data_IF_642195323643
#
_entry.id   IF_642195323643
#
_cell.length_a   1.000
_cell.length_b   1.000
_cell.length_c   1.000
_cell.angle_alpha   90.00
_cell.angle_beta   90.00
_cell.angle_gamma   90.00
#
_symmetry.space_group_name_H-M   'P 1'
#
loop_
_entity.id
_entity.type
_entity.pdbx_description
1 polymer ?
#
# COMPACT_ATOMS: atom_id res chain seq x y z
N UNK A 1 -21.86 10.94 6.92
CA UNK A 1 -21.13 10.02 7.10
C UNK A 1 -21.11 9.69 8.42
N UNK A 2 -21.59 8.38 9.59
CA UNK A 2 -21.55 8.37 11.08
C UNK A 2 -20.50 7.69 11.45
N UNK A 3 -19.95 9.17 12.61
CA UNK A 3 -18.90 9.19 13.14
C UNK A 3 -18.40 7.20 14.38
N UNK A 4 -17.45 7.42 14.60
CA UNK A 4 -17.10 7.05 15.85
C UNK A 4 -16.01 5.49 15.69
N UNK A 5 -15.05 5.23 16.15
CA UNK A 5 -14.71 5.50 17.77
C UNK A 5 -12.98 5.14 17.96
N UNK A 6 -12.62 5.95 18.37
CA UNK A 6 -11.11 5.63 19.56
C UNK A 6 -9.53 6.07 19.06
N UNK A 7 -9.05 7.09 19.90
CA UNK A 7 -7.33 7.39 19.99
C UNK A 7 -7.13 6.53 20.49
N UNK A 8 -5.97 6.58 20.40
CA UNK A 8 -4.75 5.47 21.40
C UNK A 8 -3.87 6.85 22.16
N UNK A 9 -4.11 6.74 23.63
CA UNK A 9 -3.85 7.40 24.48
C UNK A 9 -2.15 7.15 25.09
N UNK A 10 -1.15 6.87 23.95
CA UNK A 10 0.11 7.08 24.19
C UNK A 10 1.06 7.84 23.24
N UNK A 11 1.43 9.04 23.54
CA UNK A 11 2.29 9.98 22.79
C UNK A 11 4.07 8.32 22.55
N UNK A 12 4.23 8.43 21.33
CA UNK A 12 4.97 7.31 20.88
C UNK A 12 6.12 8.88 20.46
N UNK A 13 7.74 8.66 20.41
CA UNK A 13 8.67 9.18 20.33
C UNK A 13 9.26 8.92 18.79
N UNK A 14 9.06 10.07 17.88
CA UNK A 14 9.52 9.78 16.37
C UNK A 14 11.10 9.94 16.33
N UNK A 15 11.53 9.07 15.98
CA UNK A 15 13.25 9.21 15.59
C UNK A 15 12.97 9.51 14.03
N UNK A 16 13.96 10.75 13.82
CA UNK A 16 13.23 11.27 12.20
C UNK A 16 13.96 10.62 11.20
N UNK A 17 15.19 9.99 11.23
CA UNK A 17 15.99 9.91 10.28
C UNK A 17 16.07 8.79 8.89
N UNK A 18 15.01 7.85 8.93
CA UNK A 18 14.55 7.75 7.40
C UNK A 18 13.72 7.61 6.70
N UNK A 19 14.18 8.67 5.63
CA UNK A 19 12.46 9.31 4.63
C UNK A 19 12.09 8.13 3.79
N UNK A 20 12.62 6.84 3.75
CA UNK A 20 12.32 5.98 2.67
C UNK A 20 10.62 5.21 3.46
N UNK A 21 11.05 5.12 4.62
CA UNK A 21 9.70 4.50 5.98
C UNK A 21 9.06 5.33 6.04
N UNK A 22 8.68 6.56 5.70
CA UNK A 22 7.75 7.78 5.82
C UNK A 22 6.93 7.36 4.39
N UNK A 23 7.64 7.26 2.90
CA UNK A 23 6.72 7.08 1.59
C UNK A 23 6.76 5.54 2.12
N UNK A 24 7.39 4.05 2.41
CA UNK A 24 6.90 2.83 2.27
C UNK A 24 5.12 3.49 3.27
N UNK A 25 5.32 3.92 4.41
CA UNK A 25 3.96 3.44 5.12
C UNK A 25 2.91 4.68 4.46
N UNK A 26 3.43 5.86 4.04
CA UNK A 26 2.23 6.38 3.28
C UNK A 26 1.68 5.77 1.97
N UNK A 27 2.64 5.02 1.09
CA UNK A 27 2.51 3.95 -0.02
C UNK A 27 1.20 3.16 0.71
N UNK A 28 1.27 2.45 1.91
CA UNK A 28 0.10 1.54 2.26
C UNK A 28 -1.06 2.21 2.39
N UNK A 29 -0.55 3.19 3.25
CA UNK A 29 -2.15 4.28 3.52
C UNK A 29 -2.80 4.40 2.41
N UNK A 30 -2.27 5.30 1.15
CA UNK A 30 -2.97 5.98 -0.27
C UNK A 30 -3.30 4.69 -0.70
N UNK A 31 -2.75 3.29 -0.84
CA UNK A 31 -3.52 2.12 -1.18
C UNK A 31 -5.04 1.71 -0.78
N UNK A 32 -4.79 2.02 0.82
CA UNK A 32 -5.94 1.38 2.01
C UNK A 32 -6.98 2.41 1.54
N UNK A 33 -6.81 3.71 0.68
CA UNK A 33 -8.40 4.51 0.97
C UNK A 33 -8.80 4.37 -0.23
N UNK A 34 -7.99 3.16 -1.29
CA UNK A 34 -9.11 2.80 -1.98
C UNK A 34 -10.48 1.46 -1.90
N UNK A 35 -9.75 1.10 -0.49
CA UNK A 35 -11.09 -0.05 -0.03
C UNK A 35 -11.55 0.70 1.47
N UNK A 36 -11.66 1.87 1.42
CA UNK A 36 -12.17 2.32 2.47
C UNK A 36 -13.38 1.70 3.25
N UNK A 37 -14.52 1.23 2.23
CA UNK A 37 -15.59 0.72 2.79
C UNK A 37 -15.29 -0.59 3.23
N UNK A 38 -14.46 -1.32 3.22
CA UNK A 38 -13.42 -2.72 3.66
C UNK A 38 -12.69 -2.55 4.82
N UNK A 39 -11.94 -1.82 4.71
CA UNK A 39 -10.73 -1.30 5.87
C UNK A 39 -10.89 -0.14 6.92
N UNK A 40 -10.77 -0.53 7.67
CA UNK A 40 -10.47 0.73 8.91
C UNK A 40 -9.23 0.97 9.51
N UNK A 41 -8.60 2.04 9.42
CA UNK A 41 -7.20 2.56 10.07
C UNK A 41 -7.79 2.62 11.53
N UNK A 42 -6.99 1.41 12.08
CA UNK A 42 -6.85 1.56 13.71
C UNK A 42 -5.95 2.35 14.25
N UNK A 43 -4.72 2.22 13.92
CA UNK A 43 -3.31 2.83 14.26
C UNK A 43 -2.92 3.40 13.34
N UNK A 44 -2.11 4.62 13.54
CA UNK A 44 -1.19 4.93 12.60
C UNK A 44 0.82 5.38 13.49
N UNK A 45 1.81 4.66 13.08
CA UNK A 45 3.33 5.23 14.14
C UNK A 45 4.09 5.55 12.67
N UNK A 46 4.72 6.30 12.93
CA UNK A 46 5.55 6.35 12.49
C UNK A 46 7.18 6.28 13.45
N UNK A 47 7.72 4.74 13.09
CA UNK A 47 8.50 4.43 13.89
C UNK A 47 8.17 4.44 15.32
N UNK A 48 8.73 3.09 16.28
CA UNK A 48 8.35 2.89 18.02
C UNK A 48 9.77 2.86 18.08
N UNK A 49 9.89 3.50 19.25
CA UNK A 49 11.36 3.14 20.25
C UNK A 49 10.36 3.14 21.68
N UNK A 50 10.76 1.74 22.29
CA UNK A 50 10.25 1.24 23.36
C UNK A 50 11.28 -0.04 23.25
N UNK A 51 11.98 0.09 24.34
CA UNK A 51 12.79 -1.08 24.98
C UNK A 51 14.05 -1.51 23.70
N UNK A 52 14.76 -2.31 23.74
CA UNK A 52 15.99 -2.61 23.04
C UNK A 52 15.23 -3.17 21.69
N UNK A 53 14.67 -2.60 20.88
CA UNK A 53 13.85 -3.16 19.95
C UNK A 53 12.93 -1.56 19.01
N UNK A 54 13.92 -1.50 18.04
CA UNK A 54 13.81 -0.37 16.88
C UNK A 54 12.16 -0.71 15.93
N UNK A 55 11.01 -0.47 16.11
CA UNK A 55 10.32 -0.90 15.81
C UNK A 55 9.75 0.18 14.63
N UNK A 56 9.40 -0.41 13.54
CA UNK A 56 9.46 -0.21 12.19
C UNK A 56 7.90 0.74 12.59
N UNK A 57 7.59 1.85 11.62
CA UNK A 57 6.16 2.46 11.47
C UNK A 57 5.44 1.67 10.82
N UNK A 58 4.38 1.76 10.96
CA UNK A 58 2.80 0.96 10.40
C UNK A 58 1.98 1.78 10.41
N UNK A 59 1.17 1.86 9.04
CA UNK A 59 -0.25 2.33 9.18
C UNK A 59 -0.76 0.69 9.79
N UNK A 60 -1.56 0.54 10.81
CA UNK A 60 -2.31 -0.73 11.02
C UNK A 60 -4.11 -0.50 10.48
N UNK A 61 -4.34 -1.15 9.16
CA UNK A 61 -5.40 -1.61 8.75
C UNK A 61 -6.36 -2.99 9.23
N UNK A 62 -7.52 -2.75 10.16
CA UNK A 62 -8.31 -3.82 10.39
C UNK A 62 -9.12 -3.91 9.60
N UNK A 63 -9.74 -4.94 9.01
CA UNK A 63 -10.75 -5.37 8.14
C UNK A 63 -11.92 -5.01 9.29
N UNK A 64 -13.24 -4.58 8.36
CA UNK A 64 -14.64 -4.91 9.40
C UNK A 64 -15.17 -6.13 9.22
N UNK A 65 -15.27 -6.26 10.70
CA UNK A 65 -15.15 -7.72 11.36
C UNK A 65 -16.57 -8.12 10.62
N UNK A 66 -17.79 -7.49 10.14
CA UNK A 66 -18.36 -7.87 9.90
C UNK A 66 -18.73 -8.69 8.41
N UNK A 67 -16.96 -8.50 7.22
CA UNK A 67 -17.20 -9.04 6.12
C UNK A 67 -16.67 -10.57 6.13
N UNK A 68 -17.30 -11.21 4.92
CA UNK A 68 -16.58 -12.72 5.64
C UNK A 68 -15.26 -12.26 4.58
N UNK A 69 -14.11 -13.47 4.69
CA UNK A 69 -13.01 -13.53 4.18
C UNK A 69 -13.22 -14.03 2.97
N UNK A 70 -13.43 -13.47 1.98
CA UNK A 70 -13.29 -13.59 0.17
C UNK A 70 -12.11 -13.27 -0.37
N UNK A 71 -11.99 -13.87 -1.88
CA UNK A 71 -10.53 -13.92 -2.35
C UNK A 71 -10.29 -12.35 -2.79
N UNK A 72 -10.93 -11.37 -2.85
CA UNK A 72 -11.06 -9.36 -2.71
C UNK A 72 -10.54 -9.35 -1.53
N UNK A 73 -10.98 -9.50 -0.50
CA UNK A 73 -10.37 -9.02 1.02
C UNK A 73 -8.96 -9.29 0.69
N UNK A 74 -8.59 -10.74 0.86
CA UNK A 74 -7.03 -11.04 0.05
C UNK A 74 -6.08 -10.36 -0.53
N UNK A 75 -7.04 -9.86 -1.92
CA UNK A 75 -6.25 -9.44 -2.63
C UNK A 75 -6.52 -7.81 -2.13
N UNK A 76 -6.98 -7.43 -1.68
CA UNK A 76 -6.87 -5.41 -1.02
C UNK A 76 -5.25 -5.58 0.07
N UNK A 77 -5.77 -6.75 1.01
CA UNK A 77 -4.74 -6.95 2.07
C UNK A 77 -3.11 -6.95 1.37
N UNK A 78 -3.10 -7.95 0.01
CA UNK A 78 -2.09 -8.14 -0.76
C UNK A 78 -1.46 -6.59 -1.65
N UNK A 79 -2.65 -5.70 -1.97
CA UNK A 79 -2.32 -4.63 -2.78
C UNK A 79 -1.91 -4.08 -1.60
N UNK A 80 -2.28 -3.95 -0.16
CA UNK A 80 -1.68 -2.76 0.90
C UNK A 80 -0.22 -3.48 1.23
N UNK A 81 0.20 -4.27 1.47
CA UNK A 81 1.17 -5.13 2.19
C UNK A 81 2.67 -5.14 0.56
N UNK A 82 2.17 -4.95 -0.42
CA UNK A 82 3.38 -4.57 -1.87
C UNK A 82 3.54 -3.04 -1.79
N UNK A 83 2.59 -2.49 -1.45
CA UNK A 83 2.67 -0.97 -1.30
C UNK A 83 4.17 -0.37 -0.92
N UNK A 84 4.27 -0.98 -0.04
CA UNK A 84 5.84 -0.48 0.47
C UNK A 84 7.06 -0.56 -0.38
N UNK A 85 6.76 -1.76 -0.87
CA UNK A 85 7.98 -2.39 -1.75
C UNK A 85 7.91 -1.02 -2.86
N UNK A 86 6.91 -1.08 -3.37
CA UNK A 86 6.86 -0.18 -4.60
C UNK A 86 7.11 0.98 -4.07
N UNK A 87 6.84 1.80 -3.44
CA UNK A 87 6.77 3.49 -2.49
C UNK A 87 8.68 3.02 -2.85
N UNK A 88 9.61 2.22 -2.11
CA UNK A 88 10.89 2.11 -1.69
C UNK A 88 11.62 1.61 -3.29
N UNK A 89 11.01 1.21 -4.49
CA UNK A 89 11.56 0.94 -5.28
C UNK A 89 11.34 2.39 -6.31
N UNK A 90 10.28 3.27 -6.40
CA UNK A 90 10.53 4.28 -6.64
C UNK A 90 11.25 5.75 -6.25
N UNK A 91 11.05 5.19 -4.92
CA UNK A 91 12.43 6.26 -4.51
C UNK A 91 13.80 6.13 -4.77
N UNK A 92 14.36 4.61 -4.70
CA UNK A 92 15.47 4.41 -5.27
C UNK A 92 15.88 4.75 -6.37
N UNK A 93 15.03 4.46 -7.45
CA UNK A 93 15.49 4.52 -8.60
C UNK A 93 14.37 5.70 -9.68
N UNK A 94 13.76 5.76 -9.43
CA UNK A 94 13.08 6.97 -9.95
C UNK A 94 11.75 6.61 -10.86
N UNK A 95 10.70 7.09 -11.14
CA UNK A 95 9.28 6.88 -11.67
C UNK A 95 9.57 6.23 -13.06
N UNK A 96 10.32 7.03 -13.46
CA UNK A 96 10.11 6.62 -15.21
C UNK A 96 11.35 5.07 -15.43
N UNK A 97 12.58 4.89 -14.35
CA UNK A 97 13.08 3.79 -14.89
C UNK A 97 12.22 2.42 -14.15
N UNK A 98 11.63 2.77 -13.26
CA UNK A 98 10.25 1.58 -12.88
C UNK A 98 9.53 1.19 -13.91
N UNK A 99 9.09 2.65 -14.47
CA UNK A 99 7.86 2.16 -15.58
C UNK A 99 8.37 1.53 -16.61
N UNK A 100 9.57 1.45 -16.87
CA UNK A 100 9.84 0.62 -17.99
C UNK A 100 10.56 -0.59 -17.78
N UNK A 101 10.75 -0.84 -16.61
CA UNK A 101 11.02 -2.74 -15.85
C UNK A 101 9.86 -3.16 -15.10
N UNK A 102 9.14 -2.48 -14.73
CA UNK A 102 8.33 -2.92 -13.57
C UNK A 102 7.26 -4.08 -14.32
N UNK A 103 7.18 -4.34 -15.72
CA UNK A 103 6.52 -5.34 -16.63
C UNK A 103 7.42 -6.64 -15.96
N UNK A 104 9.04 -6.74 -16.03
CA UNK A 104 9.50 -8.31 -15.89
C UNK A 104 9.39 -8.61 -14.45
N UNK A 105 8.56 -7.44 -12.95
CA UNK A 105 8.32 -7.97 -11.94
C UNK A 105 7.00 -8.85 -11.91
N UNK A 106 7.29 -9.78 -10.96
CA UNK A 106 8.51 -10.43 -10.39
C UNK A 106 9.17 -11.44 -10.73
N UNK A 107 9.63 -11.74 -12.03
CA UNK A 107 10.57 -12.37 -12.28
C UNK A 107 12.03 -12.17 -12.25
N UNK A 108 12.34 -10.62 -12.93
CA UNK A 108 13.12 -10.19 -12.00
C UNK A 108 13.25 -9.18 -10.79
N UNK A 109 13.39 -9.44 -10.07
CA UNK A 109 13.06 -8.53 -8.76
C UNK A 109 14.47 -7.97 -8.22
N UNK A 110 15.53 -7.67 -9.45
CA UNK A 110 16.68 -7.03 -8.95
C UNK A 110 16.47 -5.26 -8.46
N UNK A 111 15.44 -4.93 -9.20
CA UNK A 111 15.18 -3.71 -9.41
C UNK A 111 13.82 -3.66 -7.93
N UNK A 112 13.32 -4.51 -7.34
CA UNK A 112 12.72 -4.27 -6.10
C UNK A 112 13.22 -4.43 -4.93
N UNK A 113 12.98 -3.08 -3.78
CA UNK A 113 13.49 -2.78 -2.95
C UNK A 113 12.81 -3.46 -1.81
N UNK A 114 13.22 -4.68 -1.35
CA UNK A 114 12.86 -5.86 0.01
C UNK A 114 13.52 -4.80 1.00
N UNK A 115 14.34 -4.05 1.28
CA UNK A 115 14.95 -3.51 2.43
C UNK A 115 13.62 -2.96 3.09
N UNK A 116 13.87 -3.31 4.19
CA UNK A 116 13.07 -2.92 5.58
C UNK A 116 11.36 -3.57 5.44
N UNK A 117 10.78 -4.13 3.80
CA UNK A 117 9.44 -4.81 4.12
C UNK A 117 9.58 -5.98 3.71
N UNK A 118 10.33 -6.86 4.78
CA UNK A 118 10.58 -8.26 4.90
C UNK A 118 9.17 -9.29 5.08
N UNK A 119 8.60 -8.21 6.28
CA UNK A 119 7.74 -9.02 6.59
C UNK A 119 6.34 -8.73 5.74
N UNK A 120 6.18 -7.40 5.35
CA UNK A 120 5.26 -7.35 3.85
C UNK A 120 4.85 -7.97 3.10
N UNK A 121 6.45 -8.42 2.68
CA UNK A 121 6.32 -9.34 1.37
C UNK A 121 6.03 -11.15 1.67
N UNK A 122 6.70 -11.17 3.06
CA UNK A 122 6.26 -12.66 3.69
C UNK A 122 4.88 -12.47 3.82
N UNK A 123 3.89 -11.74 4.12
CA UNK A 123 2.35 -11.22 4.75
C UNK A 123 1.91 -11.66 2.99
N UNK A 124 2.25 -10.84 2.13
CA UNK A 124 2.08 -11.06 0.75
C UNK A 124 1.50 -12.68 0.01
N UNK A 125 2.83 -13.47 0.36
CA UNK A 125 2.56 -14.58 0.30
C UNK A 125 2.02 -15.23 0.33
N UNK A 126 1.50 -15.40 1.96
CA UNK A 126 0.31 -15.90 2.96
C UNK A 126 -0.75 -15.60 2.23
N UNK A 127 -1.78 -14.34 1.89
CA UNK A 127 -2.59 -13.93 1.01
C UNK A 127 -2.85 -13.94 -0.20
N UNK A 128 -1.51 -14.75 -0.71
CA UNK A 128 -1.87 -15.25 -2.42
C UNK A 128 -2.69 -16.56 -2.02
N UNK A 129 -2.40 -17.21 -1.45
CA UNK A 129 -3.01 -19.35 -1.65
C UNK A 129 -4.14 -18.78 -0.79
N UNK A 130 -5.19 -18.35 -0.56
CA UNK A 130 -6.95 -18.03 -0.71
C UNK A 130 -7.26 -17.74 -2.06
N UNK A 131 -6.07 -16.37 -2.53
CA UNK A 131 -7.12 -16.01 -3.79
C UNK A 131 -6.32 -17.41 -5.13
N UNK A 132 -5.73 -17.79 -5.08
CA UNK A 132 -4.92 -18.93 -6.23
C UNK A 132 -5.82 -19.74 -6.24
N UNK A 133 -6.30 -20.84 -5.40
CA UNK A 133 -6.88 -21.69 -4.55
C UNK A 133 -8.67 -21.33 -4.71
N UNK A 134 -9.02 -20.20 -4.88
CA UNK A 134 -10.06 -19.96 -5.39
C UNK A 134 -10.20 -19.96 -6.61
N UNK A 135 -9.70 -19.32 -7.29
CA UNK A 135 -9.59 -18.49 -9.06
C UNK A 135 -8.87 -20.08 -9.39
N UNK A 136 -8.48 -21.51 -8.95
CA UNK A 136 -7.61 -22.26 -10.06
C UNK A 136 -6.60 -21.93 -10.51
N UNK A 137 -5.66 -20.82 -9.86
CA UNK A 137 -4.41 -20.34 -10.76
C UNK A 137 -3.23 -20.36 -10.00
N UNK A 138 -2.24 -20.25 -10.75
CA UNK A 138 -1.16 -20.63 -9.73
C UNK A 138 -0.46 -19.28 -8.87
N UNK A 139 -0.31 -19.85 -7.87
CA UNK A 139 0.32 -18.65 -6.77
C UNK A 139 1.61 -17.46 -7.33
N UNK A 140 2.05 -17.85 -8.28
CA UNK A 140 3.00 -17.31 -9.09
C UNK A 140 2.27 -15.92 -9.77
N UNK A 141 1.08 -16.44 -10.56
CA UNK A 141 0.86 -15.85 -11.22
C UNK A 141 -0.27 -14.40 -10.54
N UNK A 142 -0.94 -15.05 -9.34
CA UNK A 142 -1.84 -14.60 -8.37
C UNK A 142 -0.81 -13.35 -8.24
N UNK A 143 0.44 -13.72 -7.89
CA UNK A 143 1.42 -12.69 -7.34
C UNK A 143 2.02 -11.54 -7.92
N UNK A 144 2.16 -12.23 -9.25
CA UNK A 144 2.94 -11.31 -10.53
C UNK A 144 1.37 -10.66 -10.66
N UNK A 145 -0.08 -10.72 -10.69
CA UNK A 145 -0.95 -10.10 -11.29
C UNK A 145 -1.19 -8.79 -10.31
N UNK A 146 -0.72 -9.17 -8.74
CA UNK A 146 -0.91 -8.13 -7.91
C UNK A 146 0.25 -7.10 -7.89
N UNK A 147 1.36 -7.37 -7.70
CA UNK A 147 2.81 -6.86 -8.16
C UNK A 147 2.32 -5.47 -9.31
N UNK A 148 2.20 -6.40 -10.69
CA UNK A 148 2.01 -5.03 -11.43
C UNK A 148 1.00 -4.29 -11.04
N UNK A 149 -0.18 -4.72 -10.51
CA UNK A 149 -1.34 -3.76 -10.25
C UNK A 149 -0.91 -2.67 -9.63
N UNK A 150 -0.46 -3.00 -8.40
CA UNK A 150 0.62 -2.30 -7.33
C UNK A 150 1.56 -1.08 -7.92
N UNK A 151 2.28 -1.56 -9.07
CA UNK A 151 3.46 -0.66 -9.23
C UNK A 151 2.66 -0.25 -10.21
N UNK A 152 1.69 -0.46 -11.25
CA UNK A 152 0.64 0.44 -12.15
C UNK A 152 0.20 1.54 -11.44
N UNK A 153 -1.00 1.57 -10.30
CA UNK A 153 -1.08 2.36 -9.49
C UNK A 153 -0.32 3.48 -9.20
N UNK A 154 0.87 2.74 -8.34
CA UNK A 154 1.95 3.91 -8.04
C UNK A 154 2.61 4.79 -9.19
N UNK A 155 2.27 4.20 -9.98
CA UNK A 155 2.97 5.07 -11.39
C UNK A 155 2.08 6.03 -11.84
N UNK A 156 1.04 5.70 -12.01
CA UNK A 156 -0.29 6.51 -12.36
C UNK A 156 -0.03 7.86 -11.98
N UNK A 157 -0.45 9.02 -12.70
CA UNK A 157 -0.20 10.27 -12.34
C UNK A 157 -0.83 10.76 -11.06
N UNK A 158 0.06 11.63 -10.52
CA UNK A 158 -1.00 12.07 -9.02
C UNK A 158 -0.41 11.24 -7.90
N UNK A 159 -0.88 9.87 -8.05
CA UNK A 159 -0.04 8.76 -6.77
C UNK A 159 1.05 9.31 -6.39
N UNK A 160 1.63 9.09 -6.65
CA UNK A 160 3.35 9.12 -6.24
C UNK A 160 3.69 10.57 -5.86
N UNK A 161 2.49 11.92 -6.24
CA UNK A 161 3.03 13.15 -5.67
C UNK A 161 1.88 13.32 -4.16
N UNK A 162 0.98 12.17 -4.37
CA UNK A 162 0.39 12.05 -2.83
C UNK A 162 1.02 11.29 -1.79
N UNK A 163 1.97 11.02 -2.34
CA UNK A 163 2.93 9.52 -1.55
C UNK A 163 3.60 10.36 -0.90
N UNK A 164 4.50 11.42 -1.64
CA UNK A 164 5.44 12.17 -1.33
C UNK A 164 4.89 13.42 -0.35
N UNK A 165 3.78 14.05 -0.88
CA UNK A 165 3.00 15.00 0.06
C UNK A 165 2.73 14.35 1.66
N UNK A 166 1.95 13.16 1.22
CA UNK A 166 1.71 12.47 2.73
C UNK A 166 2.99 12.52 3.39
N UNK A 167 3.93 12.04 3.06
CA UNK A 167 5.15 11.48 3.64
C UNK A 167 5.94 12.91 4.42
N UNK A 168 5.70 14.23 3.36
CA UNK A 168 6.52 15.21 3.94
C UNK A 168 5.41 15.69 5.14
N UNK A 169 3.83 15.42 5.52
CA UNK A 169 3.36 16.00 5.99
C UNK A 169 3.35 15.04 7.34
N UNK A 170 3.50 13.95 7.19
CA UNK A 170 4.37 12.94 8.62
C UNK A 170 5.73 13.24 9.13
N UNK A 171 6.33 13.97 8.39
CA UNK A 171 7.87 14.19 8.64
C UNK A 171 7.62 15.78 9.56
N UNK A 172 7.05 16.74 9.09
CA UNK A 172 7.29 17.82 9.08
C UNK A 172 5.91 18.27 10.66
N UNK A 173 5.15 17.63 10.74
CA UNK A 173 4.27 17.22 12.08
C UNK A 173 5.41 16.84 13.44
N UNK A 174 5.27 18.10 14.04
CA UNK A 174 5.87 18.38 15.05
C UNK A 174 5.19 17.64 16.65
N UNK A 175 3.64 17.31 16.17
CA UNK A 175 2.72 16.19 16.53
C UNK A 175 3.28 14.99 16.62
N UNK A 176 2.80 14.26 17.77
CA UNK A 176 3.50 12.65 18.12
C UNK A 176 2.12 11.88 17.35
N UNK A 177 1.13 12.37 16.49
CA UNK A 177 -0.13 12.38 16.54
C UNK A 177 -0.36 12.96 14.76
N UNK A 178 -0.53 12.96 14.29
CA UNK A 178 -1.24 12.96 12.66
C UNK A 178 -2.74 12.66 12.83
N UNK A 179 -3.63 13.59 12.91
CA UNK A 179 -4.90 13.13 12.75
C UNK A 179 -5.28 12.43 11.17
N UNK A 180 -6.17 11.25 11.55
CA UNK A 180 -6.73 10.71 9.60
C UNK A 180 -7.76 11.59 9.34
N UNK A 181 -8.55 12.36 10.09
CA UNK A 181 -9.71 13.64 10.09
C UNK A 181 -8.89 14.47 8.98
N UNK A 182 -7.86 14.92 9.50
CA UNK A 182 -7.07 15.92 9.12
C UNK A 182 -6.47 15.76 7.20
N UNK A 183 -5.90 14.48 7.58
CA UNK A 183 -5.07 14.26 6.39
C UNK A 183 -6.43 13.41 5.48
N UNK A 184 -7.53 13.55 5.44
CA UNK A 184 -8.56 13.39 4.36
C UNK A 184 -9.31 14.77 4.29
N UNK A 185 -9.11 15.31 5.02
CA UNK A 185 -9.87 16.84 4.81
C UNK A 185 -8.29 17.41 4.04
N UNK A 186 -7.52 17.55 4.13
CA UNK A 186 -6.40 18.10 3.33
C UNK A 186 -6.21 17.33 1.73
N UNK A 187 -6.39 16.23 1.51
CA UNK A 187 -5.67 15.25 0.45
C UNK A 187 -6.43 16.08 -0.56
N UNK A 188 -7.76 16.54 -0.53
CA UNK A 188 -8.79 17.41 -1.71
C UNK A 188 -8.59 18.40 -2.11
N UNK A 189 -8.02 19.25 -1.43
CA UNK A 189 -7.27 20.57 -1.42
C UNK A 189 -6.13 20.76 -2.18
N UNK A 190 -5.68 19.45 -2.47
CA UNK A 190 -4.17 19.35 -3.24
C UNK A 190 -4.35 19.55 -4.91
N UNK A 191 -3.43 19.76 -5.65
CA UNK A 191 -3.38 20.14 -7.02
C UNK A 191 -3.78 18.84 -7.75
N UNK A 192 -2.83 17.50 -6.84
CA UNK A 192 -2.54 15.82 -7.81
C UNK A 192 -3.95 15.25 -7.59
N UNK A 193 -5.11 15.88 -6.65
CA UNK A 193 -6.13 15.38 -6.25
C UNK A 193 -6.67 15.11 -7.15
N UNK A 194 -7.21 15.62 -8.75
CA UNK A 194 -8.07 15.02 -9.43
C UNK A 194 -6.90 13.01 -10.08
N UNK A 195 -6.26 13.80 -10.11
CA UNK A 195 -5.32 12.22 -10.94
C UNK A 195 -5.26 11.44 -9.87
N UNK A 196 -5.76 11.69 -8.68
CA UNK A 196 -4.97 10.55 -7.43
C UNK A 196 -6.57 9.86 -7.67
N UNK A 197 -7.49 10.53 -7.90
CA UNK A 197 -9.38 10.09 -8.33
C UNK A 197 -9.40 9.30 -9.23
N UNK A 198 -8.46 9.65 -10.38
CA UNK A 198 -9.28 9.11 -11.58
C UNK A 198 -8.04 7.50 -11.50
N UNK A 199 -6.82 7.80 -10.76
CA UNK A 199 -5.55 6.86 -10.45
C UNK A 199 -6.89 5.73 -9.79
N UNK A 200 -7.45 6.23 -8.49
CA UNK A 200 -8.13 4.89 -7.89
C UNK A 200 -9.15 4.55 -8.66
N UNK A 201 -9.85 5.46 -9.67
CA UNK A 201 -11.33 4.82 -10.55
C UNK A 201 -10.66 3.83 -11.66
N UNK A 202 -9.95 4.03 -12.02
CA UNK A 202 -8.80 3.25 -13.03
C UNK A 202 -8.12 1.82 -12.35
N UNK A 203 -8.01 1.90 -11.51
CA UNK A 203 -7.22 0.57 -10.40
C UNK A 203 -8.72 -0.21 -9.94
N UNK A 204 -9.37 0.37 -9.68
CA UNK A 204 -11.11 -0.56 -9.04
C UNK A 204 -11.72 -0.91 -10.42
N UNK A 205 -12.06 -0.21 -11.65
CA UNK A 205 -12.63 -0.70 -12.44
C UNK A 205 -11.55 -1.97 -13.57
N UNK A 206 -9.63 -2.20 -13.53
CA UNK A 206 -9.47 -3.04 -14.00
C UNK A 206 -9.29 -4.03 -12.86
N UNK A 207 -9.72 -4.40 -11.84
CA UNK A 207 -9.52 -5.10 -11.05
C UNK A 207 -11.17 -5.77 -10.44
N UNK A 208 -11.88 -5.35 -10.66
CA UNK A 208 -13.21 -5.30 -9.86
C UNK A 208 -14.62 -6.05 -10.72
N UNK A 209 -15.48 -6.42 -10.72
CA UNK A 209 -14.88 -8.07 -10.00
C UNK A 209 -13.89 -8.71 -10.20
N UNK A 210 -13.41 -9.37 -9.05
CA UNK A 210 -12.29 -9.69 -9.42
C UNK A 210 -12.49 -12.02 -9.99
N UNK A 211 -12.26 -11.72 -10.92
CA UNK A 211 -12.16 -12.90 -12.20
C UNK A 211 -10.89 -13.61 -12.04
N UNK A 212 -11.14 -14.65 -12.70
CA UNK A 212 -9.95 -15.23 -13.17
C UNK A 212 -9.19 -15.29 -14.26
N UNK A 213 -10.06 -14.65 -15.15
CA UNK A 213 -9.11 -13.96 -16.71
C UNK A 213 -9.04 -12.78 -16.19
N UNK A 214 -8.99 -11.49 -15.12
CA UNK A 214 -8.23 -10.46 -14.86
C UNK A 214 -7.08 -10.91 -13.87
N UNK A 215 -6.88 -12.15 -13.39
CA UNK A 215 -6.02 -12.14 -12.66
C UNK A 215 -4.89 -13.16 -13.49
N UNK A 216 -5.20 -13.42 -14.90
CA UNK A 216 -4.11 -14.39 -15.27
C UNK A 216 -3.31 -13.40 -16.11
N UNK A 217 -1.94 -13.88 -15.91
CA UNK A 217 -1.13 -13.06 -16.24
C UNK A 217 -0.34 -13.85 -16.86
N UNK A 218 -0.42 -13.38 -18.62
CA UNK A 218 0.41 -14.36 -19.75
C UNK A 218 1.94 -14.56 -19.20
N UNK A 219 2.30 -15.02 -18.35
CA UNK A 219 3.42 -15.58 -18.36
C UNK A 219 4.13 -16.02 -19.47
N UNK A 220 5.82 -15.35 -19.91
CA UNK A 220 6.57 -15.92 -21.10
C UNK A 220 7.20 -16.51 -20.41
N UNK A 221 6.83 -18.07 -20.73
CA UNK A 221 7.60 -19.27 -20.51
C UNK A 221 9.20 -19.69 -20.53
N UNK A 222 10.30 -18.71 -19.44
CA UNK A 222 11.10 -18.36 -20.01
C UNK A 222 12.27 -19.97 -20.08
#
# INVERSE_FOLDING_TARGET
>A
MQLSIFSTSEPIKIERDNPTIALMETAHYLMALNFSTEFELCHFAINQSGGNKIGKGSFRFVRNGHLKMHPKIYENLALINISGICAATIARHGKEEVRRAYQNFPLDTSMMVMEESERDYEDLKRLISPIARHFLLSPRQVQWNITLAAFSYFLHPGVWEGVTWLATQLQNTNQSNVSHLELLEHIPLQNFYPSLQEAAEVHILNRYPLSKENLQVRLVES
#
